data_IF_993662027621
#
_entry.id   IF_993662027621
#
_cell.length_a   1.000
_cell.length_b   1.000
_cell.length_c   1.000
_cell.angle_alpha   90.00
_cell.angle_beta   90.00
_cell.angle_gamma   90.00
#
_symmetry.space_group_name_H-M   'P 1'
#
loop_
_entity.id
_entity.type
_entity.pdbx_description
1 polymer ?
#
# COMPACT_ATOMS: atom_id res chain seq x y z
N UNK A 1 3.36 2.73 -5.77
CA UNK A 1 2.27 2.54 -6.94
C UNK A 1 1.84 4.02 -6.53
N UNK A 2 1.23 4.63 -7.19
CA UNK A 2 0.18 6.23 -6.67
C UNK A 2 -1.53 5.54 -6.07
N UNK A 3 -2.21 6.60 -5.22
CA UNK A 3 -3.04 5.71 -4.71
C UNK A 3 -4.58 5.74 -5.84
N UNK A 4 -4.32 6.39 -6.99
CA UNK A 4 -5.04 6.19 -8.52
C UNK A 4 -4.73 4.29 -9.01
N UNK A 5 -3.53 4.07 -9.22
CA UNK A 5 -2.86 2.77 -9.52
C UNK A 5 -3.61 2.21 -8.82
N UNK A 6 -3.24 2.00 -7.04
CA UNK A 6 -3.97 0.91 -5.94
C UNK A 6 -5.52 0.83 -6.18
N UNK A 7 -6.18 1.90 -5.98
CA UNK A 7 -7.72 1.76 -6.36
C UNK A 7 -8.19 0.71 -7.51
N UNK A 8 -7.56 1.42 -8.80
CA UNK A 8 -7.57 0.44 -9.98
C UNK A 8 -7.63 -0.77 -9.88
N UNK A 9 -6.18 -1.34 -9.16
CA UNK A 9 -5.88 -2.83 -8.84
C UNK A 9 -6.98 -3.50 -7.92
N UNK A 10 -7.34 -2.68 -6.78
CA UNK A 10 -8.94 -2.74 -6.12
C UNK A 10 -9.81 -3.18 -6.97
N UNK A 11 -10.34 -2.11 -8.03
CA UNK A 11 -11.48 -2.33 -8.41
C UNK A 11 -11.38 -3.77 -9.63
N UNK A 12 -10.02 -4.34 -10.18
CA UNK A 12 -9.85 -5.42 -10.60
C UNK A 12 -9.59 -6.75 -10.46
N UNK A 13 -9.58 -6.73 -8.65
CA UNK A 13 -9.34 -7.86 -8.03
C UNK A 13 -8.36 -8.91 -7.73
N UNK A 14 -7.43 -7.77 -7.59
CA UNK A 14 -5.70 -7.77 -7.50
C UNK A 14 -5.03 -8.62 -6.64
N UNK A 15 -6.18 -7.88 -5.32
CA UNK A 15 -5.93 -7.94 -4.07
C UNK A 15 -7.21 -8.91 -3.37
N UNK A 16 -5.91 -10.19 -2.50
CA UNK A 16 -7.12 -11.00 -2.30
C UNK A 16 -8.06 -10.37 -0.81
N UNK A 17 -9.66 -10.30 -0.85
CA UNK A 17 -10.34 -9.75 -0.02
C UNK A 17 -10.62 -10.27 1.79
N UNK A 18 -9.61 -10.93 2.33
CA UNK A 18 -9.56 -11.50 3.88
C UNK A 18 -8.22 -11.77 4.00
N UNK A 19 -7.37 -10.77 3.19
CA UNK A 19 -5.91 -10.30 3.61
C UNK A 19 -5.41 -9.30 3.09
N UNK A 20 -4.96 -8.67 1.59
CA UNK A 20 -4.27 -8.22 1.17
C UNK A 20 -5.36 -6.81 0.81
N UNK A 21 -6.35 -7.10 0.34
CA UNK A 21 -7.01 -5.86 -0.05
C UNK A 21 -7.85 -4.80 1.08
N UNK A 22 -7.62 -5.36 2.40
CA UNK A 22 -7.93 -4.60 3.34
C UNK A 22 -6.70 -3.73 3.75
N UNK A 23 -5.79 -3.97 3.68
CA UNK A 23 -4.60 -3.52 3.82
C UNK A 23 -4.39 -2.25 3.00
N UNK A 24 -5.02 -2.68 1.51
CA UNK A 24 -4.64 -1.66 0.58
C UNK A 24 -5.18 -0.30 0.99
N UNK A 25 -6.37 -0.99 0.88
CA UNK A 25 -7.94 0.20 1.07
C UNK A 25 -7.71 1.56 2.52
N UNK A 26 -6.78 0.65 3.31
CA UNK A 26 -6.32 1.62 4.59
C UNK A 26 -5.02 1.89 4.61
N UNK A 27 -4.04 1.41 3.44
CA UNK A 27 -2.88 2.56 3.03
C UNK A 27 -3.07 3.70 2.13
N UNK A 28 -4.42 3.37 0.81
CA UNK A 28 -4.97 4.21 0.06
C UNK A 28 -5.58 5.55 1.14
N UNK A 29 -6.29 4.67 1.55
CA UNK A 29 -6.97 6.25 3.24
C UNK A 29 -6.32 6.81 3.54
N UNK A 30 -5.24 6.30 3.92
CA UNK A 30 -4.38 7.06 4.83
C UNK A 30 -3.48 8.18 3.65
N UNK A 31 -2.88 7.68 2.71
CA UNK A 31 -2.31 8.68 1.42
C UNK A 31 -2.62 9.58 1.25
N UNK A 32 -4.66 9.38 1.18
CA UNK A 32 -5.34 10.32 0.61
C UNK A 32 -5.42 11.63 1.69
N UNK A 33 -4.87 11.37 3.01
CA UNK A 33 -4.55 12.81 3.79
C UNK A 33 -3.16 13.24 3.61
N UNK A 34 -2.51 12.89 3.05
CA UNK A 34 -0.89 13.60 2.47
C UNK A 34 0.02 13.12 3.25
N UNK A 35 0.23 11.85 3.04
CA UNK A 35 1.09 10.83 3.96
C UNK A 35 1.88 9.96 2.58
N UNK A 36 2.72 9.10 2.80
CA UNK A 36 3.26 8.14 2.01
C UNK A 36 2.78 6.75 3.35
N UNK A 37 2.71 5.81 2.67
CA UNK A 37 2.34 4.87 3.52
C UNK A 37 3.03 3.82 2.69
N UNK A 38 3.73 2.51 3.79
CA UNK A 38 4.25 1.48 3.00
C UNK A 38 3.69 0.14 3.90
N UNK A 39 3.39 -0.96 2.85
CA UNK A 39 3.03 -2.16 3.07
C UNK A 39 4.45 -2.91 3.48
N UNK A 40 4.62 -3.72 4.04
CA UNK A 40 6.29 -4.42 4.19
C UNK A 40 5.81 -5.90 5.13
N UNK A 41 6.68 -7.02 5.05
CA UNK A 41 7.09 -7.37 6.08
C UNK A 41 8.10 -6.94 6.95
N UNK A 42 7.64 -7.44 8.38
CA UNK A 42 8.34 -7.13 9.97
C UNK A 42 9.64 -6.78 10.14
N UNK A 43 9.78 -8.00 9.13
CA UNK A 43 11.73 -8.31 9.47
C UNK A 43 12.60 -7.45 8.22
N UNK A 44 11.56 -6.43 7.18
CA UNK A 44 11.87 -6.08 6.21
C UNK A 44 11.93 -4.33 7.06
N UNK A 45 11.48 -3.75 7.57
CA UNK A 45 10.94 -2.60 7.78
C UNK A 45 11.90 -1.65 8.11
N UNK A 46 12.99 -1.71 8.34
CA UNK A 46 14.28 -0.89 8.06
C UNK A 46 14.28 -0.49 6.49
N UNK A 47 14.88 -2.08 5.71
CA UNK A 47 15.00 -1.11 4.27
C UNK A 47 13.17 -0.95 3.71
N UNK A 48 12.25 -1.18 4.01
CA UNK A 48 11.13 -0.57 3.95
C UNK A 48 11.24 0.71 3.96
N UNK A 49 11.30 1.34 5.23
CA UNK A 49 11.19 3.18 5.69
C UNK A 49 12.33 3.72 4.93
N UNK A 50 13.99 3.29 4.15
CA UNK A 50 14.53 3.39 3.03
C UNK A 50 14.01 3.29 2.37
N UNK A 51 13.02 2.96 1.25
CA UNK A 51 12.27 2.79 0.09
C UNK A 51 13.26 1.63 -0.51
N UNK A 52 14.04 0.36 0.12
CA UNK A 52 14.74 0.19 -0.30
C UNK A 52 13.89 -1.73 -0.60
N UNK A 53 12.76 -1.58 0.00
CA UNK A 53 11.71 -3.10 0.14
C UNK A 53 10.43 -2.71 0.45
N UNK A 54 9.13 -3.81 0.32
CA UNK A 54 7.55 -2.95 0.46
C UNK A 54 7.58 -2.51 -0.60
N UNK A 55 6.10 -1.96 -0.77
CA UNK A 55 4.93 -1.67 -0.97
C UNK A 55 4.66 -0.13 -1.18
N UNK A 56 5.04 1.36 -1.55
CA UNK A 56 4.75 1.99 -1.11
C UNK A 56 3.55 2.95 -1.63
N UNK A 57 2.50 3.79 -1.11
CA UNK A 57 1.60 3.59 -1.72
C UNK A 57 1.76 5.50 -1.33
N UNK A 58 1.36 6.33 -2.79
CA UNK A 58 1.19 7.87 -2.45
C UNK A 58 0.30 8.60 -3.46
N UNK A 59 0.19 9.86 -2.65
CA UNK A 59 -1.21 10.62 -3.86
C UNK A 59 -0.60 10.51 -4.71
#
# INVERSE_FOLDING_TARGET
MTVAEAEQYCKEGHFAPGSMLPKVQAAISFAKSGHKTIIASLENAKDAIVGKSGTAVTL
#
